data_IF_301818675711
#
_entry.id   IF_301818675711
#
_cell.length_a   1.000
_cell.length_b   1.000
_cell.length_c   1.000
_cell.angle_alpha   90.00
_cell.angle_beta   90.00
_cell.angle_gamma   90.00
#
_symmetry.space_group_name_H-M   'P 1'
#
loop_
_entity.id
_entity.type
_entity.pdbx_description
1 polymer ?
#
# COMPACT_ATOMS: atom_id res chain seq x y z
N UNK A 1 -7.56 28.02 -24.65
CA UNK A 1 -8.84 27.45 -24.79
C UNK A 1 -9.14 26.97 -22.67
N UNK A 2 -10.27 27.48 -22.38
CA UNK A 2 -10.59 27.01 -21.12
C UNK A 2 -11.50 26.01 -21.34
N UNK A 3 -11.23 25.26 -19.96
CA UNK A 3 -12.08 23.76 -19.86
C UNK A 3 -13.85 23.62 -20.39
N UNK A 4 -13.96 24.80 -20.58
CA UNK A 4 -15.32 24.85 -21.62
C UNK A 4 -15.62 24.38 -22.98
N UNK A 5 -14.59 24.54 -23.50
CA UNK A 5 -14.11 24.26 -24.47
C UNK A 5 -13.64 22.58 -24.87
N UNK A 6 -13.83 22.09 -23.96
CA UNK A 6 -13.33 20.91 -24.26
C UNK A 6 -14.66 19.68 -23.55
N UNK A 7 -14.90 18.74 -23.66
CA UNK A 7 -15.83 17.76 -23.62
C UNK A 7 -14.82 16.61 -22.83
N UNK A 8 -15.26 15.69 -21.98
CA UNK A 8 -14.20 14.08 -21.49
C UNK A 8 -13.69 13.26 -22.58
N UNK A 9 -14.68 13.45 -24.00
CA UNK A 9 -14.59 12.51 -24.80
C UNK A 9 -13.24 13.25 -25.29
N UNK A 10 -13.31 14.22 -25.54
CA UNK A 10 -12.32 14.98 -26.25
C UNK A 10 -11.13 15.00 -25.65
N UNK A 11 -11.18 15.48 -24.36
CA UNK A 11 -9.80 15.30 -24.12
C UNK A 11 -8.92 13.67 -23.54
N UNK A 12 -10.09 12.51 -23.77
CA UNK A 12 -9.93 11.33 -23.39
C UNK A 12 -9.12 11.22 -25.47
N UNK A 13 -9.70 11.79 -26.15
CA UNK A 13 -8.84 11.47 -27.75
C UNK A 13 -7.58 12.22 -27.89
N UNK A 14 -7.43 13.19 -27.08
CA UNK A 14 -6.00 13.98 -26.77
C UNK A 14 -6.19 14.84 -27.53
N UNK A 15 -7.58 15.68 -28.15
CA UNK A 15 -7.61 16.61 -28.39
C UNK A 15 -7.88 18.25 -27.22
N UNK A 16 -7.90 17.78 -25.88
CA UNK A 16 -8.14 18.66 -24.80
C UNK A 16 -7.41 18.45 -23.41
N UNK A 17 -7.11 19.36 -22.77
CA UNK A 17 -7.24 18.81 -21.56
C UNK A 17 -8.30 19.63 -20.47
N UNK A 18 -8.33 18.89 -19.22
CA UNK A 18 -8.48 19.85 -18.11
C UNK A 18 -7.52 20.42 -17.02
N UNK A 19 -7.76 21.42 -16.37
CA UNK A 19 -6.54 21.95 -15.85
C UNK A 19 -7.69 23.45 -15.09
N UNK A 20 -6.42 23.73 -13.88
CA UNK A 20 -7.21 24.78 -12.66
C UNK A 20 -7.45 25.79 -13.23
N UNK A 21 -8.32 26.66 -13.15
CA UNK A 21 -8.61 27.59 -13.61
C UNK A 21 -9.81 28.41 -12.41
N UNK A 22 -9.27 29.94 -12.41
CA UNK A 22 -9.74 30.45 -11.31
C UNK A 22 -10.56 31.47 -11.87
N UNK A 23 -12.31 30.37 -11.84
CA UNK A 23 -13.21 30.64 -12.08
C UNK A 23 -14.32 29.80 -11.38
N UNK A 24 -15.37 30.27 -11.36
CA UNK A 24 -16.47 29.36 -10.66
C UNK A 24 -17.72 29.00 -11.27
N UNK A 25 -17.57 28.44 -12.82
CA UNK A 25 -18.35 28.24 -13.33
C UNK A 25 -18.21 26.66 -13.61
N UNK A 26 -19.81 26.23 -13.78
CA UNK A 26 -20.04 24.62 -14.11
C UNK A 26 -19.81 24.32 -15.08
N UNK A 27 -19.49 23.06 -15.00
CA UNK A 27 -19.20 22.12 -16.37
C UNK A 27 -18.94 20.72 -15.97
N UNK A 28 -20.14 20.36 -16.80
CA UNK A 28 -20.48 18.73 -16.62
C UNK A 28 -19.33 17.83 -16.72
N UNK A 29 -18.53 17.52 -18.03
CA UNK A 29 -17.13 17.01 -17.76
C UNK A 29 -16.28 17.30 -16.94
N UNK A 30 -15.85 17.99 -16.40
CA UNK A 30 -15.81 18.34 -15.36
C UNK A 30 -16.52 17.23 -13.99
N UNK A 31 -17.30 17.37 -14.01
CA UNK A 31 -18.35 16.79 -12.54
C UNK A 31 -17.98 15.28 -12.81
N UNK A 32 -18.15 14.88 -14.20
CA UNK A 32 -17.81 13.63 -14.57
C UNK A 32 -16.75 13.16 -13.94
N UNK A 33 -15.56 13.71 -14.36
CA UNK A 33 -13.85 13.57 -14.33
C UNK A 33 -14.04 13.41 -12.84
N UNK A 34 -14.55 14.21 -12.02
CA UNK A 34 -14.43 14.55 -10.26
C UNK A 34 -15.79 13.32 -9.33
N UNK A 35 -16.60 12.96 -10.21
CA UNK A 35 -17.54 12.03 -9.84
C UNK A 35 -16.65 10.43 -10.02
N UNK A 36 -15.81 10.25 -10.96
CA UNK A 36 -14.52 9.07 -10.95
C UNK A 36 -13.52 9.09 -10.71
N UNK A 37 -12.65 10.17 -9.89
CA UNK A 37 -11.81 10.64 -8.96
C UNK A 37 -12.51 9.94 -7.47
N UNK A 38 -13.66 10.11 -7.22
CA UNK A 38 -14.45 10.04 -6.22
C UNK A 38 -14.34 8.29 -6.14
N UNK A 39 -15.30 7.46 -7.05
CA UNK A 39 -15.16 6.55 -7.45
C UNK A 39 -13.81 5.04 -7.21
N UNK A 40 -12.50 5.89 -7.62
CA UNK A 40 -11.14 5.54 -7.83
C UNK A 40 -10.87 5.32 -6.24
N UNK A 41 -11.39 6.67 -5.36
CA UNK A 41 -10.70 6.56 -3.94
C UNK A 41 -10.26 8.15 -3.72
N UNK A 42 -9.99 8.67 -4.80
CA UNK A 42 -9.59 9.96 -3.81
C UNK A 42 -10.87 11.05 -3.91
N UNK A 43 -10.54 11.13 -2.08
CA UNK A 43 -11.70 12.12 -1.55
C UNK A 43 -11.73 13.72 -2.48
N UNK A 44 -12.60 14.38 -2.57
CA UNK A 44 -13.06 15.24 -2.80
C UNK A 44 -14.04 16.06 -1.68
N UNK A 45 -13.01 16.25 -1.02
CA UNK A 45 -13.65 16.86 0.11
C UNK A 45 -14.60 17.85 0.40
N UNK A 46 -15.90 17.25 0.99
CA UNK A 46 -17.03 18.00 1.58
C UNK A 46 -17.87 18.79 0.26
N UNK A 47 -17.26 18.72 -0.70
CA UNK A 47 -18.20 19.88 -1.46
C UNK A 47 -18.34 19.02 -2.60
N UNK A 48 -19.66 18.53 -2.89
CA UNK A 48 -20.20 17.92 -4.45
C UNK A 48 -19.85 18.34 -5.61
N UNK A 49 -19.49 17.25 -6.19
CA UNK A 49 -19.08 17.09 -7.44
C UNK A 49 -19.52 18.87 -8.46
N UNK A 50 -18.41 19.55 -8.35
CA UNK A 50 -19.01 21.04 -8.18
C UNK A 50 -19.28 21.47 -9.76
N UNK A 51 -18.70 20.74 -10.85
CA UNK A 51 -18.47 20.81 -11.92
C UNK A 51 -17.20 21.67 -12.08
N UNK A 52 -16.13 21.88 -10.92
CA UNK A 52 -15.36 23.53 -11.19
C UNK A 52 -14.19 22.79 -11.00
N UNK A 53 -12.70 23.05 -11.80
CA UNK A 53 -11.69 22.31 -11.45
C UNK A 53 -10.89 23.40 -10.58
N UNK A 54 -10.93 23.30 -9.23
CA UNK A 54 -10.43 24.21 -8.08
C UNK A 54 -9.46 23.93 -7.53
N UNK A 55 -8.58 24.27 -6.84
CA UNK A 55 -7.26 23.83 -6.32
C UNK A 55 -7.40 21.87 -5.66
N UNK A 56 -8.55 21.95 -5.18
CA UNK A 56 -8.85 20.81 -4.58
C UNK A 56 -9.13 19.91 -5.64
N UNK A 57 -10.06 19.61 -6.63
CA UNK A 57 -9.58 19.13 -7.69
C UNK A 57 -8.43 18.59 -8.34
N UNK A 58 -7.43 19.66 -8.37
CA UNK A 58 -5.54 19.64 -9.11
C UNK A 58 -5.09 18.94 -7.80
N UNK A 59 -5.44 19.13 -6.73
CA UNK A 59 -4.88 18.08 -5.45
C UNK A 59 -5.10 16.59 -5.61
N UNK A 60 -6.27 16.64 -6.03
CA UNK A 60 -6.99 15.11 -6.26
C UNK A 60 -6.45 14.40 -7.75
N UNK A 61 -6.25 14.95 -8.39
CA UNK A 61 -5.78 14.86 -9.99
C UNK A 61 -4.07 14.61 -9.51
N UNK A 62 -3.37 15.34 -9.21
CA UNK A 62 -1.81 15.05 -8.38
C UNK A 62 -1.97 13.90 -7.78
N UNK A 63 -2.64 13.73 -6.89
CA UNK A 63 -3.01 12.27 -5.78
C UNK A 63 -2.95 11.20 -6.59
N UNK A 64 -3.80 11.19 -7.73
CA UNK A 64 -4.31 10.29 -8.74
C UNK A 64 -2.99 10.05 -9.48
N UNK A 65 -2.23 11.15 -10.63
CA UNK A 65 -1.38 10.75 -11.49
C UNK A 65 -0.24 10.08 -10.44
N UNK A 66 0.23 10.64 -9.18
CA UNK A 66 1.44 10.23 -8.42
C UNK A 66 1.13 8.70 -8.38
N UNK A 67 -0.18 8.15 -7.91
CA UNK A 67 -0.44 6.84 -7.93
C UNK A 67 -0.57 5.97 -8.86
N UNK A 68 -0.81 6.75 -10.09
CA UNK A 68 -0.39 5.41 -11.39
C UNK A 68 0.78 5.97 -12.37
N UNK A 69 1.56 6.36 -11.37
CA UNK A 69 2.92 6.79 -12.59
C UNK A 69 2.48 7.64 -13.62
N UNK A 70 1.64 8.62 -13.61
CA UNK A 70 1.56 9.54 -14.72
C UNK A 70 2.45 10.71 -14.16
N UNK A 71 2.40 11.56 -15.15
CA UNK A 71 3.66 13.15 -14.69
C UNK A 71 2.41 13.81 -13.52
N UNK A 72 2.89 14.13 -12.46
CA UNK A 72 1.75 15.06 -11.71
C UNK A 72 1.58 16.15 -11.29
N UNK A 73 1.26 16.81 -12.60
CA UNK A 73 1.20 18.13 -13.02
C UNK A 73 -0.01 18.93 -12.48
N UNK A 74 -1.46 17.87 -12.29
CA UNK A 74 -2.21 18.45 -12.12
C UNK A 74 -3.54 18.84 -12.97
N UNK A 75 -2.51 18.59 -14.61
CA UNK A 75 -3.56 18.96 -15.80
C UNK A 75 -4.30 17.54 -15.97
N UNK A 76 -5.15 17.00 -16.36
CA UNK A 76 -6.05 16.18 -17.25
C UNK A 76 -6.16 15.87 -18.74
N UNK A 77 -5.14 15.08 -18.78
CA UNK A 77 -4.84 15.03 -20.33
C UNK A 77 -5.57 13.48 -20.53
N UNK A 78 -5.17 13.37 -21.88
CA UNK A 78 -5.99 11.95 -22.33
C UNK A 78 -4.46 10.85 -21.60
N UNK A 79 -3.77 10.59 -20.85
CA UNK A 79 -3.65 9.68 -20.33
C UNK A 79 -3.91 9.44 -18.55
N UNK A 80 -4.24 10.49 -18.49
CA UNK A 80 -5.15 10.75 -17.23
C UNK A 80 -6.63 10.19 -17.41
N UNK A 81 -7.40 10.57 -17.91
CA UNK A 81 -8.63 9.92 -18.20
C UNK A 81 -9.11 8.97 -18.74
N UNK A 82 -7.88 7.98 -19.23
CA UNK A 82 -7.70 6.91 -19.83
C UNK A 82 -7.12 5.43 -18.41
N UNK A 83 -6.49 6.46 -17.73
CA UNK A 83 -6.06 5.45 -16.57
C UNK A 83 -6.99 5.59 -15.28
N UNK A 84 -7.98 7.04 -15.28
CA UNK A 84 -8.97 7.32 -14.74
C UNK A 84 -10.62 6.14 -14.95
N UNK A 85 -10.49 6.24 -16.00
CA UNK A 85 -11.74 5.13 -16.88
C UNK A 85 -11.58 3.70 -16.28
N UNK A 86 -10.27 3.16 -16.61
CA UNK A 86 -9.84 1.68 -16.48
C UNK A 86 -9.68 1.57 -15.09
N UNK A 87 -9.90 2.18 -14.11
CA UNK A 87 -9.93 2.17 -12.75
C UNK A 87 -11.29 2.58 -12.09
N UNK A 88 -11.71 3.60 -12.66
CA UNK A 88 -13.13 3.96 -12.28
C UNK A 88 -14.03 3.07 -12.62
N UNK A 89 -14.53 2.50 -13.45
CA UNK A 89 -15.39 1.75 -13.65
C UNK A 89 -14.97 0.05 -14.22
N UNK A 90 -13.46 -0.01 -14.16
CA UNK A 90 -13.27 -1.34 -14.70
C UNK A 90 -12.89 -2.31 -13.49
N UNK A 91 -12.68 -3.68 -13.95
CA UNK A 91 -11.99 -4.61 -12.96
C UNK A 91 -11.14 -3.73 -11.87
N UNK A 92 -10.36 -3.15 -12.11
CA UNK A 92 -9.80 -2.37 -11.54
C UNK A 92 -9.66 -1.53 -10.19
N UNK A 93 -11.44 -1.06 -10.35
CA UNK A 93 -11.60 -0.54 -9.17
C UNK A 93 -11.78 -0.98 -7.60
N UNK A 94 -11.82 -2.27 -7.76
CA UNK A 94 -11.79 -3.12 -6.36
C UNK A 94 -10.22 -2.97 -5.60
N UNK A 95 -9.21 -2.84 -6.54
CA UNK A 95 -7.72 -2.62 -5.82
C UNK A 95 -7.56 -0.94 -5.28
N UNK A 96 -8.31 -0.02 -6.05
CA UNK A 96 -8.27 1.38 -5.84
C UNK A 96 -8.96 2.01 -4.47
N UNK A 97 -10.17 1.32 -4.30
CA UNK A 97 -10.54 1.16 -2.99
C UNK A 97 -10.25 0.55 -1.93
N UNK A 98 -9.36 -0.13 -2.18
CA UNK A 98 -8.40 -0.61 -1.21
C UNK A 98 -6.79 -0.09 -1.18
N UNK A 99 -6.73 0.69 -0.01
CA UNK A 99 -5.46 1.54 -0.20
C UNK A 99 -5.30 3.29 -0.79
N UNK A 100 -6.51 3.34 -0.56
CA UNK A 100 -6.87 4.77 -1.09
C UNK A 100 -5.76 5.34 -0.07
N UNK A 101 -5.97 7.07 -0.45
CA UNK A 101 -5.25 8.22 0.34
C UNK A 101 -5.73 8.49 1.47
N UNK A 102 -4.81 8.39 2.56
CA UNK A 102 -4.38 8.35 3.97
C UNK A 102 -4.07 9.74 4.26
N UNK A 103 -4.36 10.48 5.24
CA UNK A 103 -3.66 12.00 5.82
C UNK A 103 -2.34 11.28 6.63
N UNK A 104 -2.39 10.19 7.26
CA UNK A 104 -2.01 9.42 8.46
C UNK A 104 -2.03 8.33 8.64
N UNK A 105 -0.41 7.49 8.73
CA UNK A 105 -0.45 6.58 9.17
C UNK A 105 0.35 6.21 10.74
N UNK A 106 -0.07 6.82 11.39
CA UNK A 106 0.30 6.71 12.74
C UNK A 106 -0.14 5.76 13.59
N UNK A 107 0.39 4.93 14.96
CA UNK A 107 -0.23 3.88 15.63
C UNK A 107 -2.08 4.47 15.83
N UNK A 108 -2.02 5.05 16.04
CA UNK A 108 -3.56 5.68 16.44
C UNK A 108 -4.31 5.37 15.29
N UNK A 109 -4.00 5.46 14.00
CA UNK A 109 -4.72 5.96 12.52
C UNK A 109 -4.97 4.33 11.88
N UNK A 110 -3.90 3.52 12.70
CA UNK A 110 -3.58 1.87 12.02
C UNK A 110 -4.51 1.25 13.17
N UNK A 111 -4.61 1.28 14.49
CA UNK A 111 -5.28 0.68 15.41
C UNK A 111 -6.79 0.99 15.10
N UNK A 112 -7.48 2.34 14.88
CA UNK A 112 -8.53 2.50 14.98
C UNK A 112 -9.40 3.58 13.81
N UNK A 113 -8.87 3.76 13.02
CA UNK A 113 -8.98 5.13 11.95
C UNK A 113 -9.21 4.32 10.36
N UNK A 114 -8.23 3.20 10.24
CA UNK A 114 -8.04 2.27 8.75
C UNK A 114 -9.49 1.51 8.59
N UNK A 115 -9.84 1.49 7.93
CA UNK A 115 -12.02 0.76 7.96
C UNK A 115 -11.58 -1.23 8.06
N UNK A 116 -10.28 -1.57 7.23
CA UNK A 116 -10.09 -2.89 6.67
C UNK A 116 -8.88 -3.39 7.51
N UNK A 117 -8.71 -4.62 7.35
CA UNK A 117 -7.05 -5.50 8.13
C UNK A 117 -6.47 -5.55 6.53
N UNK A 118 -7.31 -5.60 5.21
CA UNK A 118 -6.70 -5.69 4.02
C UNK A 118 -6.03 -4.97 3.56
N UNK A 119 -6.59 -3.56 3.92
CA UNK A 119 -5.96 -2.44 3.49
C UNK A 119 -4.30 -2.56 4.21
N UNK A 120 -4.92 -2.21 5.27
CA UNK A 120 -3.05 -2.60 6.12
C UNK A 120 -2.06 -3.33 5.58
N UNK A 121 -2.47 -4.99 5.46
CA UNK A 121 -1.78 -5.75 5.23
C UNK A 121 -1.03 -5.19 3.48
N UNK A 122 -2.35 -5.26 2.87
CA UNK A 122 -1.56 -4.77 1.59
C UNK A 122 -0.54 -3.94 1.54
N UNK A 123 -0.81 -2.55 2.08
CA UNK A 123 0.22 -1.66 2.11
C UNK A 123 1.63 -1.95 2.69
N UNK A 124 1.66 -2.91 3.94
CA UNK A 124 2.65 -3.48 4.42
C UNK A 124 3.21 -4.57 3.81
N UNK A 125 2.33 -5.75 2.65
CA UNK A 125 3.13 -6.41 1.52
C UNK A 125 4.11 -5.47 0.63
N UNK A 126 3.39 -4.48 0.14
CA UNK A 126 3.32 -3.67 -0.77
C UNK A 126 4.90 -2.63 -0.59
N UNK A 127 4.98 -2.23 0.52
CA UNK A 127 5.64 -1.64 0.92
C UNK A 127 7.02 -2.15 1.63
N UNK A 128 6.75 -3.21 1.75
CA UNK A 128 8.13 -4.60 1.91
C UNK A 128 8.65 -4.86 1.03
N UNK A 129 7.70 -5.01 0.09
CA UNK A 129 8.09 -5.48 -1.54
C UNK A 129 7.85 -5.16 -2.63
N UNK A 130 7.63 -4.46 -3.54
CA UNK A 130 7.25 -3.73 -4.98
C UNK A 130 7.65 -4.05 -5.99
N UNK A 131 9.38 -4.71 -5.87
CA UNK A 131 9.83 -5.43 -7.50
C UNK A 131 9.96 -6.58 -7.59
N UNK A 132 9.76 -7.43 -6.70
CA UNK A 132 9.93 -8.51 -6.72
C UNK A 132 8.39 -9.53 -6.70
N UNK A 133 7.56 -9.88 -7.71
CA UNK A 133 6.11 -10.41 -7.40
C UNK A 133 6.14 -12.05 -6.25
N UNK A 134 7.26 -12.74 -7.00
CA UNK A 134 6.68 -13.43 -5.63
C UNK A 134 7.39 -13.51 -4.41
N UNK A 135 8.18 -12.52 -4.14
CA UNK A 135 8.44 -12.06 -3.14
C UNK A 135 7.61 -11.52 -1.90
N UNK A 136 6.45 -11.23 -2.74
CA UNK A 136 5.55 -10.59 -1.76
C UNK A 136 4.65 -11.74 -0.81
N UNK A 137 4.69 -12.86 -1.16
CA UNK A 137 4.29 -14.13 -0.59
C UNK A 137 5.10 -14.56 0.69
N UNK A 138 6.07 -14.13 0.71
CA UNK A 138 7.33 -14.66 1.94
C UNK A 138 6.64 -13.37 2.80
N UNK A 139 6.79 -12.32 2.18
CA UNK A 139 6.26 -11.22 3.57
C UNK A 139 5.00 -11.62 4.08
N UNK A 140 4.08 -11.87 3.30
CA UNK A 140 2.93 -12.31 3.77
C UNK A 140 2.66 -13.20 4.37
N UNK A 141 3.56 -14.07 4.10
CA UNK A 141 3.85 -15.45 5.20
C UNK A 141 4.38 -14.75 6.59
N UNK A 142 5.35 -13.78 6.18
CA UNK A 142 6.15 -13.82 7.77
C UNK A 142 4.97 -13.21 8.67
N UNK A 143 3.95 -12.15 7.68
CA UNK A 143 2.63 -11.42 8.61
C UNK A 143 2.17 -12.61 9.34
N UNK A 144 1.54 -13.51 8.64
CA UNK A 144 0.76 -15.05 8.67
C UNK A 144 1.37 -15.54 9.82
N UNK A 145 2.57 -15.33 10.27
CA UNK A 145 3.24 -16.44 11.27
C UNK A 145 3.20 -15.34 13.04
N UNK A 146 3.90 -14.26 12.60
CA UNK A 146 3.63 -13.09 13.53
C UNK A 146 2.07 -12.79 13.74
N UNK A 147 0.77 -13.29 13.73
CA UNK A 147 -0.13 -13.30 13.75
C UNK A 147 -0.32 -14.97 14.50
N UNK A 148 0.22 -15.64 14.30
CA UNK A 148 0.17 -16.72 15.21
C UNK A 148 0.70 -17.04 16.20
N UNK A 149 1.95 -15.59 16.57
CA UNK A 149 2.46 -15.64 17.35
C UNK A 149 2.22 -14.76 18.58
N UNK A 150 1.86 -15.00 19.81
CA UNK A 150 1.45 -14.22 20.89
C UNK A 150 2.44 -12.91 20.63
N UNK A 151 3.93 -13.34 20.56
CA UNK A 151 4.82 -12.55 21.05
C UNK A 151 5.29 -11.48 19.79
N UNK A 152 4.46 -11.50 19.30
CA UNK A 152 4.41 -10.82 17.87
C UNK A 152 3.18 -9.53 18.06
N UNK A 153 2.34 -9.63 19.18
CA UNK A 153 1.31 -8.91 19.14
C UNK A 153 0.95 -8.00 20.41
N UNK A 154 0.45 -6.95 20.34
CA UNK A 154 0.42 -5.71 21.26
C UNK A 154 -0.65 -6.98 21.99
N UNK A 155 -1.05 -6.63 23.16
CA UNK A 155 -2.19 -7.28 23.96
C UNK A 155 -3.40 -6.79 23.68
N UNK A 156 -4.19 -7.74 23.76
CA UNK A 156 -5.85 -7.70 23.22
C UNK A 156 -6.62 -6.54 25.05
N UNK A 157 -6.10 -7.13 26.27
CA UNK A 157 -6.61 -6.60 27.40
C UNK A 157 -5.82 -5.00 27.36
N UNK A 158 -4.98 -4.37 26.90
CA UNK A 158 -4.15 -3.12 26.75
C UNK A 158 -5.04 -2.68 25.48
N UNK A 159 -5.33 -3.14 24.28
CA UNK A 159 -5.88 -2.43 23.28
C UNK A 159 -7.89 -3.51 22.79
N UNK A 160 -8.41 -3.24 23.65
CA UNK A 160 -9.80 -4.51 23.86
C UNK A 160 -10.48 -3.80 22.20
N UNK A 161 -10.59 -2.75 21.61
CA UNK A 161 -11.31 -2.35 20.75
C UNK A 161 -10.81 -2.42 18.98
N UNK A 162 -9.03 -2.52 18.99
CA UNK A 162 -8.30 -2.57 18.10
C UNK A 162 -8.89 -4.22 17.66
N UNK A 163 -8.82 -4.10 15.55
CA UNK A 163 -8.50 -5.34 15.29
C UNK A 163 -7.75 -6.44 15.42
N UNK A 164 -7.56 -7.25 14.67
CA UNK A 164 -6.77 -8.36 15.60
C UNK A 164 -5.22 -8.11 14.42
N UNK A 165 -5.14 -7.94 13.39
CA UNK A 165 -3.81 -7.18 12.53
C UNK A 165 -3.47 -5.96 12.85
N UNK A 166 -3.94 -5.17 13.36
CA UNK A 166 -3.18 -3.60 13.79
C UNK A 166 -2.65 -3.85 14.86
N UNK A 167 -3.08 -4.82 15.82
CA UNK A 167 -2.22 -5.63 16.94
C UNK A 167 -0.91 -6.23 16.65
N UNK A 168 -0.63 -6.69 15.40
CA UNK A 168 0.39 -7.75 14.80
C UNK A 168 1.09 -6.28 14.31
N UNK A 169 0.98 -5.00 13.46
CA UNK A 169 1.39 -3.93 12.45
C UNK A 169 2.07 -3.46 13.97
N UNK A 170 1.68 -3.08 14.68
CA UNK A 170 1.78 -1.90 15.56
C UNK A 170 2.53 -2.75 16.79
N UNK A 171 2.92 -4.25 16.73
CA UNK A 171 3.61 -4.79 18.17
C UNK A 171 5.09 -3.66 18.31
N UNK A 172 5.65 -3.91 18.98
CA UNK A 172 7.28 -3.34 19.24
C UNK A 172 8.44 -4.82 17.92
N UNK A 173 9.00 -4.00 17.55
CA UNK A 173 10.24 -4.61 16.75
C UNK A 173 9.36 -5.07 15.46
N UNK A 174 8.33 -4.45 14.85
CA UNK A 174 7.87 -5.04 14.10
C UNK A 174 8.33 -4.57 12.76
N UNK A 175 7.28 -3.01 12.87
CA UNK A 175 7.10 -1.81 12.15
C UNK A 175 7.53 -0.33 12.95
N UNK A 176 8.99 0.40 12.49
CA UNK A 176 8.71 1.58 13.09
C UNK A 176 8.49 2.69 12.13
N UNK A 177 8.71 3.94 12.84
CA UNK A 177 8.21 5.15 11.68
C UNK A 177 9.26 5.29 10.43
N UNK A 178 8.40 6.11 9.63
CA UNK A 178 9.88 6.92 8.29
C UNK A 178 9.99 7.91 8.50
N UNK A 179 10.63 8.66 8.36
CA UNK A 179 10.72 9.95 7.84
C UNK A 179 9.92 10.45 6.69
N UNK A 180 9.13 11.82 6.28
CA UNK A 180 8.96 11.92 4.96
C UNK A 180 9.81 12.19 4.14
N UNK A 181 10.51 12.16 3.92
CA UNK A 181 11.89 12.15 3.12
C UNK A 181 11.79 10.76 2.23
N UNK A 182 11.52 9.69 3.11
CA UNK A 182 12.12 8.08 2.59
C UNK A 182 10.76 7.56 2.28
N UNK A 183 9.67 8.36 2.02
CA UNK A 183 8.06 7.61 2.04
C UNK A 183 7.43 7.60 1.03
N UNK A 184 7.88 6.04 0.20
CA UNK A 184 7.15 5.59 -0.99
C UNK A 184 5.88 5.62 -0.75
N UNK A 185 5.12 6.03 -1.95
CA UNK A 185 3.83 6.41 -1.97
C UNK A 185 3.03 4.96 -2.81
N UNK A 186 2.58 4.40 -2.65
CA UNK A 186 2.04 3.11 -3.04
C UNK A 186 1.84 3.38 -4.66
N UNK A 187 2.23 2.54 -5.39
CA UNK A 187 1.92 2.44 -6.98
C UNK A 187 0.83 1.53 -7.07
N UNK A 188 -0.60 2.36 -7.50
CA UNK A 188 -1.80 1.51 -7.66
C UNK A 188 -2.17 1.65 -8.78
N UNK A 189 -1.76 1.88 -9.73
CA UNK A 189 -2.37 2.06 -11.21
C UNK A 189 -1.16 2.11 -12.10
N UNK A 190 -1.29 1.24 -13.06
CA UNK A 190 -0.01 1.13 -14.36
C UNK A 190 -0.65 1.40 -15.43
N UNK A 191 -0.63 2.39 -16.47
CA UNK A 191 -1.19 2.72 -17.62
C UNK A 191 -0.44 1.59 -18.28
N UNK A 192 -0.18 1.13 -18.41
CA UNK A 192 0.05 0.03 -19.46
C UNK A 192 -0.54 -1.22 -19.43
N UNK A 193 -1.09 -1.52 -18.13
CA UNK A 193 -2.12 -2.70 -17.75
C UNK A 193 -3.28 -2.51 -18.02
N UNK A 194 -4.02 -3.85 -18.77
CA UNK A 194 -5.34 -3.72 -19.07
C UNK A 194 -6.49 -3.09 -18.17
N UNK A 195 -6.55 -3.27 -17.06
CA UNK A 195 -7.11 -3.21 -15.91
C UNK A 195 -6.49 -1.87 -15.34
N UNK A 196 -5.72 -1.37 -15.96
CA UNK A 196 -5.04 -0.13 -14.76
C UNK A 196 -4.13 -0.46 -13.65
N UNK A 197 -4.34 -1.67 -13.07
CA UNK A 197 -3.71 -1.54 -11.72
C UNK A 197 -2.32 -2.02 -11.91
N UNK A 198 -1.11 -1.51 -11.11
CA UNK A 198 0.42 -2.02 -10.80
C UNK A 198 -0.22 -3.67 -10.20
N UNK A 199 0.73 -4.24 -11.22
CA UNK A 199 0.81 -5.97 -10.79
C UNK A 199 1.26 -6.32 -9.38
N UNK A 200 2.79 -5.30 -8.91
CA UNK A 200 2.90 -5.90 -7.71
C UNK A 200 1.96 -5.34 -6.10
N UNK A 201 1.26 -4.27 -6.80
CA UNK A 201 -0.07 -3.55 -5.62
C UNK A 201 -1.06 -4.83 -5.80
N UNK A 202 -1.66 -5.19 -7.15
CA UNK A 202 -2.78 -5.86 -7.18
C UNK A 202 -2.33 -7.63 -6.55
N UNK A 203 -1.06 -8.01 -6.48
CA UNK A 203 -0.55 -9.10 -5.48
C UNK A 203 -0.61 -9.02 -4.81
N UNK A 204 -0.12 -7.42 -3.81
CA UNK A 204 -0.22 -7.65 -2.53
C UNK A 204 -1.95 -7.52 -1.81
N UNK A 205 -2.24 -6.79 -2.50
CA UNK A 205 -3.91 -6.88 -2.06
C UNK A 205 -4.64 -8.27 -2.26
N UNK A 206 -4.45 -9.20 -3.24
CA UNK A 206 -4.58 -10.55 -3.15
C UNK A 206 -3.86 -11.51 -1.71
N UNK A 207 -2.78 -11.11 -1.70
CA UNK A 207 -1.87 -12.07 -0.77
C UNK A 207 -2.67 -11.66 1.00
N UNK A 208 -3.10 -10.09 0.98
CA UNK A 208 -3.65 -9.49 1.92
C UNK A 208 -4.84 -10.35 2.69
N UNK A 209 -5.57 -9.98 1.09
CA UNK A 209 -7.19 -11.09 1.32
C UNK A 209 -6.83 -12.85 1.49
N UNK A 210 -5.67 -13.22 1.13
CA UNK A 210 -5.59 -14.68 1.39
C UNK A 210 -4.86 -14.95 2.71
N UNK A 211 -4.05 -14.06 3.26
CA UNK A 211 -3.58 -14.56 5.15
C UNK A 211 -4.66 -13.99 6.41
N UNK A 212 -5.32 -13.79 5.74
CA UNK A 212 -6.99 -13.51 6.78
C UNK A 212 -7.11 -14.53 7.99
N UNK A 213 -7.82 -14.14 9.13
CA UNK A 213 -7.75 -15.00 10.08
C UNK A 213 -8.29 -16.06 9.52
N UNK A 214 -9.71 -16.41 8.78
CA UNK A 214 -10.16 -17.27 8.82
C UNK A 214 -10.01 -18.08 7.36
N UNK A 215 -8.98 -17.66 6.57
CA UNK A 215 -8.44 -18.29 5.32
C UNK A 215 -7.09 -19.35 5.41
N UNK A 216 -7.35 -20.11 4.35
CA UNK A 216 -6.13 -21.20 4.18
C UNK A 216 -4.78 -21.29 4.21
N UNK A 217 -3.72 -22.36 4.28
CA UNK A 217 -2.61 -21.65 4.18
C UNK A 217 -1.92 -21.39 3.31
N UNK A 218 -1.27 -20.28 2.88
CA UNK A 218 -0.31 -19.77 1.95
C UNK A 218 0.55 -21.01 1.42
N UNK A 219 1.02 -20.74 0.81
CA UNK A 219 2.08 -21.62 0.10
C UNK A 219 3.19 -21.12 -0.90
N UNK A 220 4.36 -20.65 -0.34
CA UNK A 220 5.62 -20.01 -0.92
C UNK A 220 5.99 -20.82 -2.17
N UNK A 221 5.88 -19.94 -3.65
CA UNK A 221 6.92 -20.71 -4.46
C UNK A 221 7.92 -21.27 -4.81
N UNK A 222 8.21 -22.41 -5.76
CA UNK A 222 9.64 -23.09 -5.03
C UNK A 222 10.71 -22.40 -6.29
N UNK A 223 11.72 -21.79 -5.66
CA UNK A 223 12.47 -20.77 -6.07
C UNK A 223 13.61 -19.76 -5.25
N UNK A 224 12.50 -19.59 -3.85
CA UNK A 224 13.30 -18.83 -2.78
C UNK A 224 13.50 -19.90 -1.97
N UNK A 225 14.72 -19.68 -1.83
CA UNK A 225 15.47 -20.64 -0.95
C UNK A 225 16.45 -20.22 0.03
N UNK A 226 16.33 -20.94 1.08
CA UNK A 226 17.50 -20.46 2.73
C UNK A 226 19.11 -20.87 2.24
N UNK A 227 19.62 -19.25 2.55
CA UNK A 227 21.03 -19.17 2.27
C UNK A 227 21.48 -19.66 3.68
N UNK A 228 21.80 -20.76 4.01
CA UNK A 228 22.64 -21.36 5.51
C UNK A 228 23.88 -20.13 5.38
N UNK A 229 23.34 -19.40 6.35
CA UNK A 229 24.65 -18.01 7.00
C UNK A 229 25.26 -18.68 7.74
N UNK A 230 26.46 -19.04 7.82
CA UNK A 230 27.74 -19.09 8.69
C UNK A 230 29.15 -18.49 8.03
N UNK A 231 29.59 -17.20 9.02
CA UNK A 231 29.17 -17.35 10.41
C UNK A 231 28.32 -15.41 10.28
N UNK A 232 28.16 -15.85 11.56
CA UNK A 232 27.06 -14.72 12.41
C UNK A 232 27.64 -13.07 12.41
N UNK A 233 26.60 -12.10 11.78
CA UNK A 233 27.30 -10.93 12.08
C UNK A 233 26.71 -10.58 13.60
N UNK A 234 27.53 -9.87 14.14
CA UNK A 234 27.61 -9.20 15.08
C UNK A 234 26.49 -7.65 15.17
N UNK A 235 25.77 -7.68 15.56
CA UNK A 235 24.58 -6.28 15.61
C UNK A 235 24.42 -5.68 16.87
N UNK A 236 24.96 -4.51 17.00
CA UNK A 236 24.81 -3.74 18.52
C UNK A 236 23.82 -2.92 18.77
N UNK A 237 23.02 -2.56 19.37
CA UNK A 237 22.52 -1.30 20.33
C UNK A 237 20.87 -0.91 19.85
N UNK A 238 20.33 -1.26 20.72
CA UNK A 238 18.54 -0.99 20.70
C UNK A 238 18.50 0.42 20.70
N UNK A 239 17.00 0.95 19.68
CA UNK A 239 16.37 2.25 19.82
C UNK A 239 14.98 2.15 19.88
N UNK A 240 14.00 2.29 21.04
CA UNK A 240 13.04 2.90 21.12
C UNK A 240 12.49 4.12 21.20
N UNK A 241 11.93 4.58 19.96
CA UNK A 241 11.40 5.86 19.73
C UNK A 241 10.00 6.15 18.79
N UNK A 242 8.97 7.17 18.98
CA UNK A 242 7.95 7.24 19.25
C UNK A 242 7.11 7.37 17.69
N UNK A 243 6.08 7.44 17.83
CA UNK A 243 5.13 7.34 16.54
C UNK A 243 4.00 8.24 16.34
N UNK A 244 5.23 9.24 15.32
CA UNK A 244 4.26 10.17 14.75
C UNK A 244 5.25 10.70 13.40
N UNK A 245 4.39 10.11 12.01
CA UNK A 245 4.71 10.34 11.07
C UNK A 245 5.16 9.12 9.92
N UNK A 246 4.62 8.96 8.92
CA UNK A 246 3.49 8.05 8.25
C UNK A 246 4.90 6.52 7.82
N UNK A 247 4.01 5.85 7.85
CA UNK A 247 4.52 4.04 7.67
C UNK A 247 4.94 4.33 6.36
N UNK A 248 6.60 4.18 5.56
CA UNK A 248 7.18 4.05 4.61
C UNK A 248 8.52 3.82 4.51
N UNK A 249 9.21 2.23 4.50
CA UNK A 249 10.10 1.48 4.78
C UNK A 249 10.23 1.31 6.30
N UNK A 250 10.02 0.64 6.73
CA UNK A 250 10.66 -0.09 8.45
C UNK A 250 10.86 -1.53 8.05
N UNK A 251 11.47 -1.83 6.41
CA UNK A 251 11.59 -3.49 6.09
C UNK A 251 12.90 -4.02 6.09
N UNK A 252 13.88 -3.15 5.89
CA UNK A 252 15.49 -3.47 5.60
C UNK A 252 16.36 -3.65 6.83
N UNK A 253 16.70 -2.47 7.40
CA UNK A 253 17.61 -1.88 8.51
C UNK A 253 17.56 -2.20 9.61
N UNK A 254 15.69 -2.16 10.24
CA UNK A 254 15.94 -2.23 11.78
C UNK A 254 15.19 -4.34 11.69
N UNK A 255 14.70 -4.75 10.58
CA UNK A 255 14.17 -6.02 10.71
C UNK A 255 15.39 -7.00 10.57
N UNK A 256 16.47 -6.65 9.94
CA UNK A 256 17.87 -7.08 9.95
C UNK A 256 18.92 -6.95 11.23
N UNK A 257 18.03 -6.29 12.35
CA UNK A 257 18.54 -5.80 13.79
C UNK A 257 17.87 -6.64 14.74
N UNK A 258 16.34 -6.82 14.52
CA UNK A 258 16.09 -7.69 15.67
C UNK A 258 16.00 -9.01 15.97
N UNK A 259 16.74 -9.43 15.00
CA UNK A 259 17.18 -10.77 14.63
C UNK A 259 18.11 -11.69 16.26
N UNK A 260 18.23 -11.09 16.83
CA UNK A 260 19.54 -11.56 17.88
C UNK A 260 18.62 -11.71 19.60
N UNK A 261 16.98 -11.60 19.17
CA UNK A 261 16.54 -11.72 20.63
C UNK A 261 15.72 -13.13 20.71
N UNK A 262 15.77 -14.17 21.65
CA UNK A 262 15.60 -15.38 21.92
C UNK A 262 13.90 -16.04 21.33
N UNK A 263 13.00 -14.84 21.88
CA UNK A 263 11.70 -14.92 21.05
C UNK A 263 11.56 -14.61 19.88
N UNK A 264 12.84 -14.92 18.56
CA UNK A 264 12.59 -14.53 17.35
C UNK A 264 12.21 -15.78 16.37
N UNK A 265 12.86 -16.73 17.08
CA UNK A 265 13.00 -17.73 16.29
C UNK A 265 11.35 -18.32 15.69
N UNK A 266 10.32 -18.02 16.10
CA UNK A 266 8.81 -18.55 16.22
C UNK A 266 8.23 -18.23 15.32
N UNK A 267 8.82 -16.39 14.95
CA UNK A 267 8.06 -15.58 14.31
C UNK A 267 8.09 -15.56 12.63
N UNK A 268 8.98 -16.27 12.37
CA UNK A 268 10.09 -15.72 10.90
C UNK A 268 10.18 -17.54 10.13
N UNK A 269 9.25 -18.15 10.66
CA UNK A 269 8.93 -19.44 10.79
C UNK A 269 8.17 -20.01 8.80
N UNK A 270 9.41 -19.81 7.71
CA UNK A 270 8.80 -20.67 6.97
C UNK A 270 9.01 -22.06 6.89
N UNK A 271 8.15 -23.07 6.76
CA UNK A 271 7.90 -24.62 7.04
C UNK A 271 9.32 -25.35 7.31
N UNK A 272 9.36 -26.64 8.30
CA UNK A 272 10.40 -27.16 8.11
C UNK A 272 10.59 -28.21 6.48
N UNK A 273 12.08 -27.84 6.84
CA UNK A 273 13.24 -28.71 6.11
C UNK A 273 12.89 -30.19 6.21
N UNK A 274 12.22 -30.80 5.41
CA UNK A 274 11.35 -32.48 4.91
C UNK A 274 12.66 -33.31 5.21
N UNK A 275 14.38 -32.81 5.69
CA UNK A 275 15.58 -33.53 5.55
C UNK A 275 16.34 -33.32 6.97
N UNK A 276 15.92 -32.87 7.54
CA UNK A 276 16.97 -32.10 8.78
C UNK A 276 16.39 -31.51 10.24
N UNK A 277 15.09 -31.47 9.99
CA UNK A 277 14.56 -31.23 11.27
C UNK A 277 14.79 -29.92 12.23
N UNK A 278 15.46 -28.79 11.18
CA UNK A 278 16.06 -27.34 12.28
C UNK A 278 15.57 -26.23 11.36
N UNK A 279 15.04 -25.42 11.88
CA UNK A 279 14.43 -23.73 11.99
C UNK A 279 15.36 -22.59 11.70
N UNK A 280 15.41 -22.07 10.30
CA UNK A 280 16.20 -20.96 10.19
C UNK A 280 15.48 -19.97 9.61
N UNK A 281 16.22 -18.34 9.65
CA UNK A 281 15.69 -17.23 8.99
C UNK A 281 16.77 -16.63 7.71
N UNK A 282 15.81 -16.59 6.72
CA UNK A 282 16.63 -15.21 5.61
C UNK A 282 15.85 -14.54 5.12
N UNK A 283 16.08 -13.48 4.78
CA UNK A 283 15.72 -12.47 3.64
C UNK A 283 16.90 -11.89 3.03
N UNK A 284 17.40 -12.46 1.66
CA UNK A 284 17.91 -11.16 1.13
C UNK A 284 17.75 -11.88 -0.68
N UNK A 285 18.05 -10.70 -1.69
CA UNK A 285 17.88 -10.50 -2.52
C UNK A 285 19.21 -10.64 -3.41
N UNK A 286 18.89 -12.31 -3.82
CA UNK A 286 19.80 -12.61 -4.94
C UNK A 286 20.10 -11.52 -6.26
N UNK A 287 21.72 -11.25 -6.08
CA UNK A 287 22.06 -10.90 -7.13
C UNK A 287 22.76 -11.30 -8.03
#
# INVERSE_FOLDING_TARGET
MANKDYTYNQVKAGTGKFEYEENTEFYEDIRLMQHRLSIAGYEMYLQKFTGIFDENTRQAVIAFQKSCQLLPDGIVGKNTLVQLDKVSVGAGKSYFLVGGPIEKWDIDTILYEIPTDDEILSRIIWTEEHGIYDAQTAVAKVLQNRFRNPSFQLSKDKYPNSRSWPLVVCAPYQYAAATSSEAKAPLRGDPNQSDGVDIYWKHAVDLARLIMPDKINLTVPKGYSFLALNPEPKLSGYKNLSVSDQVYQTGKSIFEKSITSPGVKDAVTYDPDYQTNKWVNVFYNLK
#
